data_IF_226009463658
#
_entry.id   IF_226009463658
#
_cell.length_a   1.000
_cell.length_b   1.000
_cell.length_c   1.000
_cell.angle_alpha   90.00
_cell.angle_beta   90.00
_cell.angle_gamma   90.00
#
_symmetry.space_group_name_H-M   'P 1'
#
loop_
_entity.id
_entity.type
_entity.pdbx_description
1 polymer ?
#
# COMPACT_ATOMS: atom_id res chain seq x y z
N UNK A 1 -36.39 1.33 22.34
CA UNK A 1 -37.14 1.21 21.06
C UNK A 1 -36.29 0.04 20.30
N UNK A 2 -36.86 -1.00 19.96
CA UNK A 2 -36.25 -1.82 19.37
C UNK A 2 -36.38 -1.19 17.53
N UNK A 3 -35.48 -0.92 16.90
CA UNK A 3 -35.27 -0.66 15.10
C UNK A 3 -35.78 -1.97 14.87
N UNK A 4 -37.27 -2.35 14.38
CA UNK A 4 -37.51 -3.19 13.64
C UNK A 4 -37.14 -3.46 11.90
N UNK A 5 -36.43 -4.37 12.06
CA UNK A 5 -35.70 -4.90 10.71
C UNK A 5 -36.79 -4.66 8.96
N UNK A 6 -36.45 -3.76 8.55
CA UNK A 6 -36.70 -3.61 7.28
C UNK A 6 -36.40 -4.10 6.41
N UNK A 7 -37.46 -5.39 5.77
CA UNK A 7 -37.57 -6.17 4.78
C UNK A 7 -36.26 -5.92 3.41
N UNK A 8 -35.38 -6.59 3.69
CA UNK A 8 -34.55 -6.31 2.93
C UNK A 8 -32.71 -6.60 3.50
N UNK A 9 -32.42 -7.29 3.94
CA UNK A 9 -31.35 -7.55 4.81
C UNK A 9 -30.22 -7.17 4.00
N UNK A 10 -28.86 -6.77 4.50
CA UNK A 10 -27.67 -6.26 4.08
C UNK A 10 -27.13 -6.69 2.69
N UNK A 11 -27.51 -7.92 2.27
CA UNK A 11 -27.24 -8.35 0.79
C UNK A 11 -28.04 -7.72 -0.14
N UNK A 12 -29.08 -7.16 0.26
CA UNK A 12 -29.83 -6.62 -0.98
C UNK A 12 -29.37 -5.75 -1.39
N UNK A 13 -28.73 -4.85 -0.49
CA UNK A 13 -28.69 -3.52 -0.49
C UNK A 13 -26.83 -3.43 -1.63
N UNK A 14 -26.03 -4.27 -1.29
CA UNK A 14 -24.84 -4.59 -1.29
C UNK A 14 -24.79 -4.61 -3.05
N UNK A 15 -24.08 -3.36 -3.52
CA UNK A 15 -23.71 -3.30 -5.18
C UNK A 15 -22.42 -3.77 -5.74
N UNK A 16 -21.18 -4.08 -4.30
CA UNK A 16 -20.12 -4.25 -4.62
C UNK A 16 -19.61 -5.16 -3.73
N UNK A 17 -18.80 -6.46 -3.71
CA UNK A 17 -18.61 -7.47 -2.55
C UNK A 17 -17.05 -7.13 -2.76
N UNK A 18 -15.98 -6.71 -1.74
CA UNK A 18 -14.77 -6.52 -2.41
C UNK A 18 -14.56 -8.04 -0.97
N UNK A 19 -14.05 -9.15 -1.84
CA UNK A 19 -13.30 -10.36 -1.01
C UNK A 19 -11.97 -10.41 -0.47
N UNK A 20 -12.12 -10.60 0.79
CA UNK A 20 -10.44 -10.99 1.46
C UNK A 20 -10.57 -12.26 1.32
N UNK A 21 -9.75 -13.28 1.35
CA UNK A 21 -9.88 -14.64 1.85
C UNK A 21 -8.54 -15.14 2.44
N UNK A 22 -7.47 -14.14 2.39
CA UNK A 22 -6.21 -14.11 3.64
C UNK A 22 -6.01 -13.75 4.99
N UNK A 23 -6.07 -13.92 5.87
CA UNK A 23 -5.73 -13.50 7.45
C UNK A 23 -5.27 -12.51 7.55
N UNK A 24 -4.07 -12.84 6.90
CA UNK A 24 -2.80 -11.48 7.26
C UNK A 24 -2.95 -10.87 6.62
N UNK A 25 -2.27 -9.85 7.33
CA UNK A 25 -2.25 -8.05 6.51
C UNK A 25 -1.00 -8.33 5.68
N UNK A 26 -1.42 -7.63 4.60
CA UNK A 26 -0.85 -7.80 3.20
C UNK A 26 -0.76 -5.93 2.45
N UNK A 27 0.23 -5.78 1.63
CA UNK A 27 -0.24 -4.39 0.80
C UNK A 27 -1.82 -4.38 0.02
N UNK A 28 -2.31 -5.45 -0.30
CA UNK A 28 -3.22 -5.86 -1.08
C UNK A 28 -4.60 -6.06 0.02
N UNK A 29 -4.39 -6.22 1.67
CA UNK A 29 -5.76 -6.44 2.36
C UNK A 29 -5.83 -4.94 3.34
N UNK A 30 -4.74 -3.93 2.89
CA UNK A 30 -4.55 -2.49 3.23
C UNK A 30 -5.09 -1.72 2.48
N UNK A 31 -5.11 -2.42 1.11
CA UNK A 31 -6.11 -1.77 -0.15
C UNK A 31 -7.43 -1.50 0.17
N UNK A 32 -8.04 -2.42 0.72
CA UNK A 32 -9.28 -2.96 1.13
C UNK A 32 -10.29 -2.56 2.22
N UNK A 33 -9.02 -2.30 3.43
CA UNK A 33 -9.08 -1.49 4.61
C UNK A 33 -9.52 -0.13 4.26
N UNK A 34 -8.06 0.65 3.61
CA UNK A 34 -8.66 2.13 3.06
C UNK A 34 -9.74 2.14 2.02
N UNK A 35 -9.79 1.64 1.05
CA UNK A 35 -11.14 1.84 0.18
C UNK A 35 -12.13 1.62 0.20
N UNK A 36 -12.48 0.23 1.20
CA UNK A 36 -14.22 0.52 1.11
C UNK A 36 -14.74 1.17 2.00
N UNK A 37 -14.37 2.25 2.89
CA UNK A 37 -14.77 2.53 3.77
C UNK A 37 -15.31 4.23 2.19
N UNK A 38 -14.16 4.60 1.93
CA UNK A 38 -13.90 6.14 0.83
C UNK A 38 -15.07 5.75 -0.04
N UNK A 39 -15.27 4.07 -0.69
CA UNK A 39 -16.31 3.75 -1.67
C UNK A 39 -17.38 3.36 -1.36
N UNK A 40 -17.57 3.49 -0.19
CA UNK A 40 -19.14 3.49 0.69
C UNK A 40 -19.96 4.49 0.95
N UNK A 41 -18.82 5.90 0.62
CA UNK A 41 -19.08 7.07 0.85
C UNK A 41 -20.55 7.20 -0.70
N UNK A 42 -20.25 6.78 -1.74
CA UNK A 42 -20.88 6.94 -2.78
C UNK A 42 -21.69 5.48 -3.06
N UNK A 43 -21.77 4.50 -2.78
CA UNK A 43 -21.93 3.12 -3.18
C UNK A 43 -22.34 2.17 -1.87
N UNK A 44 -23.01 1.29 -2.25
CA UNK A 44 -23.37 0.36 -1.20
C UNK A 44 -22.25 -0.75 -1.05
N UNK A 45 -20.84 -1.06 -0.79
CA UNK A 45 -20.06 -2.16 -1.12
C UNK A 45 -19.86 -2.70 0.18
N UNK A 46 -19.48 -3.80 0.46
CA UNK A 46 -19.17 -4.83 1.71
C UNK A 46 -17.99 -5.97 1.24
N UNK A 47 -17.51 -5.05 2.69
CA UNK A 47 -16.09 -6.45 2.70
C UNK A 47 -16.19 -7.86 2.91
N UNK A 48 -15.76 -8.83 2.43
CA UNK A 48 -15.99 -10.23 2.82
C UNK A 48 -14.84 -10.82 3.38
N UNK A 49 -14.66 -11.59 3.85
CA UNK A 49 -13.86 -12.42 4.28
C UNK A 49 -13.00 -12.69 5.48
N UNK A 50 -12.10 -12.78 6.38
CA UNK A 50 -11.23 -12.65 7.48
C UNK A 50 -10.95 -11.42 7.56
N UNK A 51 -10.05 -11.54 8.94
CA UNK A 51 -9.36 -10.69 9.27
C UNK A 51 -9.37 -9.12 8.99
N UNK A 52 -10.94 -8.57 8.44
CA UNK A 52 -11.30 -7.01 7.96
C UNK A 52 -11.32 -6.68 9.51
N UNK A 53 -10.91 -5.13 9.61
CA UNK A 53 -11.36 -4.26 10.69
C UNK A 53 -13.16 -4.22 10.93
N UNK A 54 -13.42 -3.93 12.37
CA UNK A 54 -14.69 -4.34 12.49
C UNK A 54 -15.77 -3.20 12.30
N UNK A 55 -15.06 -1.99 11.77
CA UNK A 55 -15.64 -0.74 11.80
C UNK A 55 -16.15 -0.61 9.96
N UNK A 56 -15.23 -1.96 9.05
CA UNK A 56 -15.63 -2.18 7.91
C UNK A 56 -17.17 -2.98 7.69
N UNK A 57 -18.11 -1.87 6.18
CA UNK A 57 -19.14 -2.13 6.27
C UNK A 57 -18.84 -4.04 5.58
N UNK A 58 -19.38 -5.04 6.00
CA UNK A 58 -19.11 -6.34 5.75
C UNK A 58 -20.44 -7.16 5.82
N UNK A 59 -20.38 -8.18 4.91
CA UNK A 59 -21.26 -9.45 4.47
C UNK A 59 -20.39 -10.24 5.54
N UNK A 60 -21.86 -11.76 5.81
CA UNK A 60 -20.95 -12.89 6.77
C UNK A 60 -21.11 -13.65 5.43
N UNK A 61 -19.97 -14.81 5.56
CA UNK A 61 -20.52 -16.26 5.23
C UNK A 61 -22.09 -16.71 4.58
N UNK A 62 -22.71 -16.58 5.61
CA UNK A 62 -24.55 -16.89 5.65
C UNK A 62 -24.82 -16.22 4.76
N UNK A 63 -24.38 -14.66 4.42
CA UNK A 63 -25.38 -14.32 3.58
C UNK A 63 -25.14 -14.56 2.41
N UNK A 64 -24.34 -15.15 2.15
CA UNK A 64 -23.79 -15.82 0.88
C UNK A 64 -25.19 -16.02 -0.69
N UNK A 65 -25.97 -17.06 0.29
CA UNK A 65 -27.22 -17.31 -0.45
C UNK A 65 -27.90 -16.39 -1.07
N UNK A 66 -28.15 -15.42 -0.23
CA UNK A 66 -28.48 -14.01 -0.54
C UNK A 66 -28.39 -12.95 -2.20
N UNK A 67 -27.12 -13.94 -2.50
CA UNK A 67 -26.77 -13.64 -3.58
C UNK A 67 -27.07 -14.12 -5.06
N UNK A 68 -28.06 -14.74 -5.09
CA UNK A 68 -29.05 -15.26 -6.09
C UNK A 68 -30.03 -14.52 -6.36
N UNK A 69 -30.54 -13.34 -5.68
CA UNK A 69 -31.29 -12.31 -5.48
C UNK A 69 -30.35 -11.21 -6.28
N UNK A 70 -31.10 -10.24 -7.45
CA UNK A 70 -30.50 -9.12 -7.55
C UNK A 70 -30.88 -8.22 -6.78
N UNK A 71 -29.33 -7.06 -6.31
CA UNK A 71 -29.38 -6.10 -5.71
C UNK A 71 -30.62 -5.15 -5.88
N UNK A 72 -30.66 -4.36 -5.48
CA UNK A 72 -31.40 -3.22 -5.12
C UNK A 72 -31.65 -1.80 -6.32
N UNK A 73 -31.56 -1.78 -7.70
CA UNK A 73 -31.18 -1.00 -8.36
C UNK A 73 -30.77 -1.45 -9.26
N UNK A 74 -29.98 -2.26 -9.48
CA UNK A 74 -29.01 -2.94 -10.33
C UNK A 74 -29.48 -4.47 -11.41
N UNK A 75 -28.94 -4.70 -12.62
CA UNK A 75 -29.22 -6.11 -12.65
C UNK A 75 -28.43 -7.00 -11.73
N UNK A 76 -26.97 -6.79 -11.80
CA UNK A 76 -26.54 -7.55 -10.95
C UNK A 76 -25.44 -7.09 -9.93
N UNK A 77 -24.95 -7.90 -9.39
CA UNK A 77 -23.40 -7.23 -8.28
C UNK A 77 -22.09 -7.78 -9.14
N UNK A 78 -21.42 -6.32 -8.62
CA UNK A 78 -19.70 -6.25 -8.64
C UNK A 78 -19.16 -6.66 -7.81
N UNK A 79 -18.43 -8.43 -7.71
CA UNK A 79 -17.46 -8.94 -7.12
C UNK A 79 -15.66 -8.89 -7.64
N UNK A 80 -15.52 -7.61 -6.47
CA UNK A 80 -14.07 -7.27 -7.07
C UNK A 80 -13.09 -8.11 -6.19
N UNK A 81 -12.71 -8.71 -7.13
CA UNK A 81 -11.43 -9.90 -6.99
C UNK A 81 -9.67 -8.76 -7.08
N UNK A 82 -8.89 -9.19 -5.77
CA UNK A 82 -7.95 -9.00 -6.17
C UNK A 82 -6.49 -9.82 -5.99
N UNK A 83 -6.66 -10.89 -5.85
CA UNK A 83 -6.28 -12.47 -6.11
C UNK A 83 -6.69 -13.17 -6.33
N UNK A 84 -6.06 -14.55 -6.95
CA UNK A 84 -6.33 -15.85 -7.27
C UNK A 84 -7.30 -16.29 -6.59
N UNK A 85 -7.03 -16.50 -5.39
CA UNK A 85 -8.12 -17.11 -4.86
C UNK A 85 -9.27 -16.38 -4.20
N UNK A 86 -9.70 -15.42 -4.68
CA UNK A 86 -10.56 -14.25 -4.65
C UNK A 86 -11.36 -14.33 -6.20
N UNK A 87 -10.43 -14.52 -7.16
CA UNK A 87 -11.21 -14.90 -8.54
C UNK A 87 -11.83 -16.20 -8.84
N UNK A 88 -11.51 -16.85 -8.62
CA UNK A 88 -11.64 -18.77 -8.32
C UNK A 88 -13.14 -18.79 -7.77
N UNK A 89 -13.15 -18.55 -6.61
CA UNK A 89 -14.72 -18.33 -6.08
C UNK A 89 -15.90 -17.61 -6.70
N UNK A 90 -15.74 -16.17 -7.32
CA UNK A 90 -16.21 -15.12 -8.13
C UNK A 90 -16.67 -16.37 -9.04
N UNK A 91 -15.66 -16.76 -9.83
CA UNK A 91 -15.94 -17.42 -11.21
C UNK A 91 -17.25 -18.74 -10.93
N UNK A 92 -16.80 -19.32 -9.64
CA UNK A 92 -17.37 -20.80 -9.50
C UNK A 92 -19.29 -19.94 -9.12
N UNK A 93 -19.07 -18.88 -8.15
CA UNK A 93 -20.33 -18.27 -7.79
C UNK A 93 -21.32 -17.71 -9.49
N UNK A 94 -20.29 -17.06 -10.19
CA UNK A 94 -21.38 -16.35 -11.34
C UNK A 94 -21.38 -17.69 -12.22
N UNK A 95 -20.34 -18.97 -12.74
CA UNK A 95 -20.87 -19.90 -13.68
C UNK A 95 -21.23 -20.80 -13.39
N UNK A 96 -20.94 -21.81 -12.45
CA UNK A 96 -21.23 -22.81 -11.99
C UNK A 96 -22.74 -22.28 -11.10
N UNK A 97 -23.25 -21.84 -10.19
CA UNK A 97 -24.32 -21.09 -9.39
C UNK A 97 -24.70 -20.20 -9.81
N UNK A 98 -24.47 -19.79 -10.99
CA UNK A 98 -25.55 -18.81 -11.80
C UNK A 98 -26.27 -17.64 -10.88
N UNK A 99 -25.11 -16.99 -10.12
CA UNK A 99 -25.47 -15.91 -9.02
C UNK A 99 -24.87 -14.55 -10.38
N UNK A 100 -25.81 -13.69 -10.01
CA UNK A 100 -25.98 -12.38 -10.99
C UNK A 100 -24.69 -11.85 -10.70
N UNK A 101 -23.68 -12.00 -11.33
CA UNK A 101 -22.57 -10.98 -10.70
C UNK A 101 -21.65 -10.68 -12.12
N UNK A 102 -21.02 -10.18 -12.14
CA UNK A 102 -20.04 -9.24 -12.71
C UNK A 102 -18.84 -9.12 -12.01
N UNK A 103 -17.50 -9.69 -12.65
CA UNK A 103 -16.44 -10.06 -11.72
C UNK A 103 -15.18 -8.65 -12.44
N UNK A 104 -14.87 -8.26 -11.15
CA UNK A 104 -13.89 -7.36 -11.76
C UNK A 104 -12.67 -7.94 -10.57
N UNK A 105 -11.56 -7.36 -11.62
CA UNK A 105 -10.02 -8.15 -10.75
C UNK A 105 -8.84 -6.88 -11.45
N UNK A 106 -8.01 -6.74 -10.10
CA UNK A 106 -7.28 -5.26 -9.43
C UNK A 106 -5.84 -6.19 -9.61
N UNK A 107 -4.98 -6.10 -10.88
CA UNK A 107 -3.53 -6.48 -10.17
C UNK A 107 -2.97 -5.45 -10.05
N UNK A 108 -1.81 -5.66 -9.27
CA UNK A 108 -0.90 -4.33 -8.88
C UNK A 108 0.53 -5.85 -9.04
N UNK A 109 0.69 -5.98 -9.78
CA UNK A 109 1.72 -7.34 -9.99
C UNK A 109 2.40 -6.99 -11.12
N UNK A 110 3.51 -7.01 -11.24
CA UNK A 110 4.74 -6.23 -12.07
C UNK A 110 5.87 -7.65 -12.49
N UNK A 111 5.12 -8.47 -12.68
CA UNK A 111 5.71 -9.90 -13.22
C UNK A 111 4.09 -11.02 -14.76
N UNK A 112 5.19 -11.70 -15.06
CA UNK A 112 4.48 -13.07 -16.23
C UNK A 112 3.42 -13.92 -15.00
N UNK A 113 1.88 -13.84 -15.71
CA UNK A 113 1.12 -14.76 -15.08
C UNK A 113 1.75 -15.86 -15.76
N UNK A 114 1.49 -17.05 -14.25
CA UNK A 114 1.45 -18.16 -14.93
C UNK A 114 -0.15 -18.74 -15.87
N UNK A 115 -0.26 -19.51 -16.14
CA UNK A 115 -1.34 -19.91 -17.02
C UNK A 115 -2.71 -20.05 -16.66
N UNK A 116 -1.97 -20.51 -15.38
CA UNK A 116 -3.42 -20.47 -14.52
C UNK A 116 -3.94 -18.95 -13.73
N UNK A 117 -3.12 -18.16 -13.78
CA UNK A 117 -3.52 -16.89 -13.39
C UNK A 117 -4.14 -16.04 -14.78
N UNK A 118 -3.36 -16.32 -16.18
CA UNK A 118 -3.90 -15.77 -17.28
C UNK A 118 -5.15 -16.45 -17.66
N UNK A 119 -5.77 -17.63 -17.22
CA UNK A 119 -6.77 -18.18 -17.33
C UNK A 119 -7.99 -17.49 -16.42
N UNK A 120 -8.11 -17.39 -15.07
CA UNK A 120 -8.53 -16.30 -14.19
C UNK A 120 -8.73 -15.38 -14.81
N UNK A 121 -7.86 -14.37 -15.33
CA UNK A 121 -8.04 -13.05 -15.64
C UNK A 121 -9.23 -13.35 -16.78
N UNK A 122 -8.33 -13.96 -17.90
CA UNK A 122 -9.55 -14.44 -18.97
C UNK A 122 -11.17 -14.61 -18.92
N UNK A 123 -11.71 -14.61 -17.24
CA UNK A 123 -12.92 -14.90 -16.81
C UNK A 123 -13.57 -13.84 -16.29
N UNK A 124 -12.60 -12.81 -16.43
CA UNK A 124 -13.37 -11.26 -15.36
C UNK A 124 -13.84 -10.71 -16.82
N UNK A 125 -14.76 -9.34 -16.14
CA UNK A 125 -15.57 -8.63 -16.75
C UNK A 125 -14.67 -7.18 -17.49
N UNK A 126 -14.43 -6.98 -16.11
CA UNK A 126 -13.09 -5.63 -16.66
C UNK A 126 -12.08 -6.06 -15.07
N UNK A 127 -10.67 -5.53 -15.92
CA UNK A 127 -9.43 -5.76 -15.46
C UNK A 127 -9.32 -4.51 -15.04
N UNK A 128 -8.67 -3.90 -13.81
CA UNK A 128 -7.68 -3.12 -13.57
C UNK A 128 -6.30 -2.86 -13.32
N UNK A 129 -5.70 -2.18 -13.59
CA UNK A 129 -3.96 -2.44 -13.67
C UNK A 129 -3.52 -1.09 -12.55
N UNK A 130 -2.59 -1.76 -11.58
CA UNK A 130 -2.23 -0.35 -10.84
C UNK A 130 -1.48 0.52 -10.96
N UNK A 131 -0.68 0.66 -12.30
CA UNK A 131 -0.12 1.47 -13.04
C UNK A 131 0.19 0.81 -14.41
N UNK A 132 0.85 2.17 -15.49
CA UNK A 132 1.30 1.50 -16.83
C UNK A 132 1.94 0.22 -16.59
N UNK A 133 3.21 0.00 -15.99
CA UNK A 133 4.05 -0.60 -15.65
C UNK A 133 3.21 -2.54 -15.32
N UNK A 134 1.92 -2.35 -14.80
CA UNK A 134 1.46 -3.87 -14.17
C UNK A 134 0.67 -3.73 -15.55
N UNK A 135 0.33 -2.87 -16.07
CA UNK A 135 -0.83 -3.05 -17.16
C UNK A 135 0.22 -4.11 -18.66
N UNK A 136 1.53 -3.62 -18.63
CA UNK A 136 2.20 -4.53 -19.48
C UNK A 136 2.44 -5.86 -19.20
N UNK A 137 2.07 -6.75 -18.14
CA UNK A 137 2.04 -8.02 -18.01
C UNK A 137 0.07 -8.22 -18.08
N UNK A 138 -0.30 -7.45 -18.52
CA UNK A 138 -1.69 -7.80 -18.75
C UNK A 138 -1.86 -8.14 -20.54
N UNK A 139 -2.43 -9.63 -20.49
CA UNK A 139 -2.78 -9.95 -22.14
C UNK A 139 -4.16 -9.55 -22.23
N UNK A 140 -4.97 -8.82 -21.40
CA UNK A 140 -6.71 -8.63 -21.75
C UNK A 140 -7.15 -6.83 -21.31
N UNK A 141 -7.29 -6.40 -22.00
CA UNK A 141 -8.31 -4.74 -22.18
C UNK A 141 -7.61 -4.61 -20.68
N UNK A 142 -7.69 -3.18 -20.22
CA UNK A 142 -7.66 -3.16 -18.80
C UNK A 142 -7.96 -1.64 -18.88
N UNK A 143 -7.98 -1.37 -17.61
CA UNK A 143 -8.06 0.46 -17.20
C UNK A 143 -6.97 0.64 -15.88
N UNK A 144 -5.91 1.59 -16.03
CA UNK A 144 -5.02 1.64 -15.44
C UNK A 144 -5.51 3.02 -14.24
N UNK A 145 -5.84 2.40 -13.26
CA UNK A 145 -6.19 3.03 -12.00
C UNK A 145 -4.87 3.11 -10.93
N UNK A 146 -4.24 4.01 -10.90
CA UNK A 146 -3.15 4.45 -9.74
C UNK A 146 -3.43 4.41 -8.16
N UNK A 147 -2.89 3.49 -7.21
CA UNK A 147 -3.27 3.76 -6.02
C UNK A 147 -3.29 4.78 -5.32
N UNK A 148 -4.26 5.31 -4.72
CA UNK A 148 -4.26 6.34 -3.62
C UNK A 148 -3.95 6.60 -2.43
N UNK A 149 -3.48 7.22 -1.13
CA UNK A 149 -3.62 7.15 -0.20
C UNK A 149 -4.15 8.32 0.98
N UNK A 150 -4.33 7.65 1.96
CA UNK A 150 -5.84 8.10 2.95
C UNK A 150 -4.72 9.65 3.69
N UNK A 151 -4.93 10.79 3.16
CA UNK A 151 -4.31 12.23 3.33
C UNK A 151 -4.80 12.31 4.93
N UNK A 152 -6.18 11.73 5.61
CA UNK A 152 -6.33 12.22 6.88
C UNK A 152 -5.40 11.71 7.90
N UNK A 153 -5.01 10.43 7.44
CA UNK A 153 -4.12 8.94 8.40
C UNK A 153 -2.64 10.02 8.16
N UNK A 154 -2.29 9.63 6.93
CA UNK A 154 -0.86 10.35 6.36
C UNK A 154 -0.58 12.00 5.86
N UNK A 155 -0.69 12.45 6.99
CA UNK A 155 -0.67 13.77 6.80
C UNK A 155 0.63 14.33 7.91
N UNK A 156 1.37 15.61 7.76
CA UNK A 156 2.53 15.79 8.32
C UNK A 156 2.00 16.34 9.94
N UNK A 157 3.44 15.76 10.96
CA UNK A 157 2.99 16.32 12.23
C UNK A 157 3.20 17.55 12.37
N UNK A 158 2.49 18.54 13.32
CA UNK A 158 2.74 19.76 13.93
C UNK A 158 3.93 20.21 13.87
N UNK A 159 4.67 19.15 15.17
CA UNK A 159 6.38 19.42 15.02
C UNK A 159 7.42 17.93 14.72
N UNK A 160 7.99 17.47 13.64
CA UNK A 160 8.43 16.29 13.96
C UNK A 160 9.19 15.56 15.34
N UNK A 161 9.80 17.16 15.91
CA UNK A 161 11.01 16.96 17.33
C UNK A 161 9.50 16.00 18.27
N UNK A 162 8.47 16.74 18.70
CA UNK A 162 7.26 15.93 19.12
C UNK A 162 6.73 14.77 18.98
N UNK A 163 6.91 14.43 17.47
CA UNK A 163 6.72 12.87 16.80
C UNK A 163 7.83 12.51 17.08
N UNK A 164 8.98 12.68 17.51
CA UNK A 164 10.07 11.49 17.97
C UNK A 164 10.06 11.46 19.08
N UNK A 165 9.82 12.25 19.82
CA UNK A 165 9.75 12.39 21.15
C UNK A 165 8.49 10.90 22.00
N UNK A 166 7.69 11.50 21.65
CA UNK A 166 6.54 10.54 21.57
C UNK A 166 6.60 8.84 21.01
N UNK A 167 7.68 8.90 20.56
CA UNK A 167 8.21 7.87 19.56
C UNK A 167 9.69 7.01 20.70
N UNK A 168 9.98 7.49 21.82
CA UNK A 168 11.27 7.55 22.11
C UNK A 168 12.17 7.28 21.33
N UNK A 169 12.10 8.44 20.61
CA UNK A 169 13.26 8.49 19.46
C UNK A 169 14.22 9.96 19.53
N UNK A 170 15.28 10.11 19.70
CA UNK A 170 16.28 11.10 19.94
C UNK A 170 15.67 12.53 19.27
N UNK A 171 14.92 13.51 19.91
CA UNK A 171 14.54 14.27 19.47
C UNK A 171 14.55 15.52 18.50
N UNK A 172 16.21 15.93 18.73
CA UNK A 172 17.36 16.81 18.28
C UNK A 172 17.73 16.30 17.40
N UNK A 173 17.31 14.71 16.57
CA UNK A 173 18.41 13.78 15.69
C UNK A 173 17.30 14.05 14.68
N UNK A 174 18.02 14.07 13.15
CA UNK A 174 17.30 14.23 12.17
C UNK A 174 16.95 12.56 12.03
N UNK A 175 15.63 12.24 11.46
CA UNK A 175 15.75 10.64 11.42
C UNK A 175 15.41 10.35 10.01
N UNK A 176 16.22 9.27 9.36
CA UNK A 176 16.11 8.06 8.53
C UNK A 176 15.14 7.35 8.75
N UNK A 177 14.05 6.67 7.36
CA UNK A 177 13.10 6.08 7.78
C UNK A 177 13.02 4.88 6.11
N UNK A 178 13.52 3.64 6.82
CA UNK A 178 12.80 2.14 6.23
C UNK A 178 11.81 1.23 6.42
N UNK A 179 10.94 1.47 5.80
CA UNK A 179 9.89 1.04 6.43
C UNK A 179 9.22 -0.30 5.35
N UNK A 180 9.09 -1.59 6.55
CA UNK A 180 8.64 -2.82 5.91
C UNK A 180 8.72 -3.98 5.99
N UNK A 181 8.52 -5.23 5.92
CA UNK A 181 8.84 -7.03 6.38
C UNK A 181 10.61 -6.41 5.90
N UNK A 182 11.43 -6.99 7.34
CA UNK A 182 12.51 -7.03 6.89
C UNK A 182 13.10 -8.26 6.22
N UNK A 183 13.13 -8.63 4.91
CA UNK A 183 13.80 -9.50 4.31
C UNK A 183 14.61 -9.23 3.20
N UNK A 184 15.77 -10.17 2.57
CA UNK A 184 16.39 -8.86 1.23
C UNK A 184 15.79 -8.57 0.24
N UNK A 185 14.56 -8.89 -0.39
CA UNK A 185 13.77 -8.66 -1.10
C UNK A 185 13.36 -7.13 -0.99
N UNK A 186 13.03 -6.52 0.55
CA UNK A 186 12.68 -5.37 0.79
C UNK A 186 13.75 -3.98 0.88
N UNK A 187 15.28 -4.71 0.29
CA UNK A 187 16.26 -3.75 0.50
C UNK A 187 16.70 -3.07 1.71
N UNK A 188 15.97 -4.52 3.31
CA UNK A 188 16.49 -3.69 4.50
C UNK A 188 18.29 -3.74 4.38
N UNK A 189 19.46 -4.93 4.12
CA UNK A 189 20.80 -4.87 3.85
C UNK A 189 21.19 -3.30 3.45
N UNK A 190 20.38 -2.98 1.71
CA UNK A 190 20.69 -2.12 1.49
C UNK A 190 21.16 -0.54 2.36
N UNK A 191 19.69 -0.93 2.81
CA UNK A 191 19.56 0.40 4.08
C UNK A 191 20.87 0.46 5.15
N UNK A 192 20.39 -0.99 6.10
CA UNK A 192 21.45 -0.92 6.76
C UNK A 192 23.00 -0.46 6.47
N UNK A 193 23.80 -1.14 5.83
CA UNK A 193 25.10 -1.03 4.87
C UNK A 193 25.19 0.68 4.32
N UNK A 194 24.04 1.07 4.53
CA UNK A 194 23.80 2.44 3.60
C UNK A 194 24.26 3.50 5.34
N UNK A 195 23.56 3.27 6.07
CA UNK A 195 23.40 3.58 7.17
C UNK A 195 25.07 3.39 8.12
N UNK A 196 25.46 2.42 8.32
CA UNK A 196 26.69 2.14 8.85
C UNK A 196 27.69 2.91 8.19
N UNK A 197 27.68 3.46 6.72
CA UNK A 197 28.50 4.05 6.06
C UNK A 197 28.35 5.08 6.68
N UNK A 198 27.38 5.74 6.15
CA UNK A 198 26.97 7.51 6.35
C UNK A 198 26.89 7.80 7.95
N UNK A 199 26.17 7.26 8.77
CA UNK A 199 26.54 7.58 10.16
C UNK A 199 27.44 8.37 10.98
N UNK A 200 28.80 7.28 10.63
CA UNK A 200 29.57 7.95 11.34
C UNK A 200 30.09 9.39 11.33
N UNK A 201 29.96 9.61 9.97
CA UNK A 201 29.98 11.14 9.56
C UNK A 201 29.32 12.25 9.56
N UNK A 202 27.96 11.45 10.04
CA UNK A 202 26.65 12.71 10.48
C UNK A 202 26.05 12.39 11.90
N UNK A 203 26.96 12.83 12.90
CA UNK A 203 26.39 12.55 14.42
C UNK A 203 25.06 12.95 14.94
N UNK A 204 24.19 13.97 13.67
CA UNK A 204 22.96 14.68 13.89
C UNK A 204 22.23 13.83 13.57
N UNK A 205 22.08 12.17 13.14
CA UNK A 205 20.92 11.16 12.30
C UNK A 205 21.29 10.33 12.85
N UNK A 206 19.90 9.84 12.71
CA UNK A 206 19.52 8.49 13.11
C UNK A 206 19.14 7.82 12.07
N UNK A 207 18.45 6.29 12.23
CA UNK A 207 17.93 5.62 11.26
C UNK A 207 16.63 4.84 12.05
N UNK A 208 15.46 4.99 11.60
CA UNK A 208 14.26 3.84 11.73
C UNK A 208 14.15 2.49 10.75
N UNK A 209 14.50 1.57 11.67
CA UNK A 209 13.69 0.42 10.91
C UNK A 209 12.46 -0.26 11.59
N UNK A 210 11.34 -0.05 10.47
CA UNK A 210 9.84 -0.54 10.89
C UNK A 210 9.46 -1.55 10.14
N UNK A 211 9.13 -2.37 10.83
CA UNK A 211 9.00 -3.82 10.57
C UNK A 211 9.26 -5.06 11.16
N UNK A 212 9.17 -6.19 10.63
CA UNK A 212 9.94 -7.65 11.08
C UNK A 212 9.65 -8.80 10.28
N UNK A 213 11.12 -9.52 10.43
CA UNK A 213 11.50 -10.63 9.93
C UNK A 213 10.04 -11.36 10.24
N UNK A 214 9.64 -12.59 8.99
CA UNK A 214 8.81 -13.71 9.35
C UNK A 214 9.60 -14.74 9.03
N UNK A 215 9.63 -16.37 9.91
CA UNK A 215 9.95 -17.49 9.41
C UNK A 215 11.16 -17.27 9.12
N UNK A 216 11.35 -17.80 7.35
CA UNK A 216 12.80 -17.95 7.38
C UNK A 216 13.49 -17.02 7.24
N UNK A 217 12.93 -15.51 7.70
CA UNK A 217 13.28 -14.37 7.67
C UNK A 217 14.43 -13.94 9.05
N UNK A 218 13.97 -14.55 9.68
CA UNK A 218 14.96 -14.61 11.37
C UNK A 218 16.24 -14.33 11.28
N UNK A 219 16.72 -15.31 10.64
CA UNK A 219 18.21 -14.87 10.70
C UNK A 219 18.59 -14.15 10.08
N UNK A 220 18.06 -13.80 8.96
CA UNK A 220 18.88 -12.16 8.26
C UNK A 220 18.84 -11.14 9.36
N UNK A 221 16.99 -11.12 9.51
CA UNK A 221 17.37 -9.97 10.56
C UNK A 221 18.37 -9.66 12.08
N UNK A 222 18.69 -11.39 12.34
CA UNK A 222 19.59 -10.97 13.34
C UNK A 222 21.17 -10.66 13.00
N UNK A 223 21.58 -11.39 11.35
CA UNK A 223 22.36 -11.15 10.88
C UNK A 223 22.69 -9.34 10.82
N UNK A 224 21.78 -8.45 10.48
CA UNK A 224 21.77 -7.46 10.28
C UNK A 224 21.81 -6.31 11.56
N UNK A 225 21.08 -6.92 12.55
CA UNK A 225 21.08 -6.22 14.05
C UNK A 225 22.56 -6.90 14.14
N UNK A 226 23.46 -8.04 14.13
CA UNK A 226 24.56 -7.85 14.53
C UNK A 226 25.31 -7.07 13.44
N UNK A 227 25.30 -6.53 12.35
CA UNK A 227 26.03 -6.19 11.87
C UNK A 227 25.94 -4.53 12.51
N UNK A 228 24.90 -3.94 12.82
CA UNK A 228 24.70 -2.42 13.07
C UNK A 228 25.43 -2.81 14.86
N UNK A 229 25.56 -3.74 15.28
CA UNK A 229 26.40 -4.08 16.82
C UNK A 229 27.80 -3.76 16.28
N UNK A 230 28.08 -4.41 15.61
CA UNK A 230 29.53 -4.32 15.50
C UNK A 230 29.81 -3.31 15.12
N UNK A 231 29.49 -2.57 13.79
CA UNK A 231 29.72 -1.03 13.77
C UNK A 231 29.76 -0.11 14.81
N UNK A 232 29.33 -0.09 16.24
CA UNK A 232 28.80 0.11 17.39
C UNK A 232 27.95 1.79 17.17
N UNK A 233 26.70 1.24 15.96
CA UNK A 233 25.69 2.24 16.16
C UNK A 233 23.98 1.81 16.03
N UNK A 234 24.62 0.64 17.44
CA UNK A 234 23.05 0.33 17.77
C UNK A 234 22.03 0.85 18.59
N UNK A 235 22.90 2.55 18.84
CA UNK A 235 21.92 3.50 19.14
C UNK A 235 21.42 4.20 18.44
N UNK A 236 21.61 4.28 17.01
CA UNK A 236 21.27 5.22 15.92
C UNK A 236 21.04 4.56 15.12
N UNK A 237 21.01 3.15 14.43
CA UNK A 237 20.21 2.46 14.22
C UNK A 237 19.13 1.81 14.91
N UNK A 238 18.13 1.91 14.46
CA UNK A 238 16.68 1.23 15.60
C UNK A 238 15.75 0.36 14.75
N UNK A 239 15.99 -0.75 15.34
CA UNK A 239 14.88 -1.70 14.84
C UNK A 239 13.70 -1.90 15.79
N UNK A 240 12.58 -0.94 15.61
CA UNK A 240 11.44 -0.80 16.24
C UNK A 240 10.20 -1.49 16.33
N UNK A 241 9.91 -2.63 15.36
CA UNK A 241 9.73 -3.47 15.04
C UNK A 241 8.18 -3.32 13.81
N UNK A 242 7.19 -3.52 14.62
CA UNK A 242 5.75 -4.15 13.61
C UNK A 242 5.08 -2.79 14.66
N UNK A 243 4.88 -1.81 13.63
CA UNK A 243 3.66 -0.81 14.34
C UNK A 243 2.56 -0.63 13.52
N UNK A 244 0.95 -0.67 14.02
CA UNK A 244 -0.08 -0.80 13.58
C UNK A 244 -0.03 0.80 13.20
N UNK A 245 -0.01 2.05 13.80
CA UNK A 245 -0.14 3.37 13.68
C UNK A 245 0.82 3.57 12.78
N UNK A 246 1.59 3.22 11.62
CA UNK A 246 2.37 3.59 11.15
C UNK A 246 2.93 4.93 10.46
N UNK A 247 1.81 5.50 10.19
CA UNK A 247 1.52 6.74 9.82
C UNK A 247 2.67 8.03 11.35
N UNK A 248 2.57 7.05 12.33
CA UNK A 248 3.29 8.62 13.18
C UNK A 248 5.14 8.54 13.44
N UNK A 249 5.64 7.09 12.76
CA UNK A 249 6.59 6.57 12.59
C UNK A 249 7.05 7.82 11.02
N UNK A 250 5.99 7.52 10.01
CA UNK A 250 6.70 8.87 9.49
C UNK A 250 6.35 10.59 9.18
N UNK A 251 5.64 10.59 10.34
CA UNK A 251 5.21 12.02 10.88
C UNK A 251 6.83 12.57 11.60
N UNK A 252 7.60 11.21 12.63
CA UNK A 252 8.95 11.63 12.91
C UNK A 252 10.00 11.84 11.80
N UNK A 253 9.88 11.66 10.68
CA UNK A 253 10.91 11.59 9.53
C UNK A 253 11.37 12.71 8.94
N UNK A 254 12.51 12.81 8.08
CA UNK A 254 13.17 14.26 7.72
C UNK A 254 13.39 13.35 6.67
N UNK A 255 13.61 11.98 6.05
CA UNK A 255 14.10 11.35 5.00
C UNK A 255 13.46 10.24 4.88
N UNK A 256 13.06 9.70 3.80
CA UNK A 256 12.43 7.79 3.73
C UNK A 256 12.97 7.04 2.64
N UNK A 257 13.52 6.08 2.86
CA UNK A 257 14.59 5.59 1.64
C UNK A 257 13.77 4.10 1.58
N UNK A 258 13.70 3.60 0.67
CA UNK A 258 12.75 2.60 -0.20
C UNK A 258 13.18 1.49 -1.16
N UNK A 259 14.39 0.81 -0.47
CA UNK A 259 15.58 0.10 -0.96
C UNK A 259 15.24 -0.81 -1.88
N UNK A 260 14.15 -0.97 -2.02
CA UNK A 260 13.40 -2.60 -2.53
C UNK A 260 14.21 -2.84 -3.71
N UNK A 261 14.50 -4.24 -4.06
CA UNK A 261 14.85 -5.14 -5.34
C UNK A 261 13.87 -5.12 -5.87
N UNK A 262 12.56 -5.37 -6.04
CA UNK A 262 10.82 -5.90 -6.31
C UNK A 262 10.40 -5.41 -5.77
N UNK A 263 9.54 -4.75 -6.02
CA UNK A 263 7.63 -4.02 -5.95
C UNK A 263 6.43 -4.63 -7.10
N UNK A 264 6.06 -4.71 -6.48
CA UNK A 264 4.34 -4.55 -7.57
C UNK A 264 3.81 -2.99 -7.59
N UNK A 265 3.39 -2.82 -6.73
CA UNK A 265 2.84 -1.14 -6.46
C UNK A 265 3.74 -0.30 -5.72
N UNK A 266 3.80 -0.24 -4.02
CA UNK A 266 4.67 -0.14 -3.27
C UNK A 266 4.01 1.71 -2.96
N UNK A 267 3.58 1.04 -1.82
CA UNK A 267 2.80 2.53 -1.12
C UNK A 267 3.78 3.34 -0.41
N UNK A 268 4.63 2.80 0.52
CA UNK A 268 5.65 3.81 1.17
C UNK A 268 6.14 4.98 0.83
N UNK A 269 6.09 5.20 -0.42
CA UNK A 269 7.13 6.50 -1.01
C UNK A 269 5.39 7.54 -0.94
N UNK A 270 4.34 6.85 -1.18
CA UNK A 270 3.05 7.94 -1.24
C UNK A 270 2.89 7.88 0.12
N UNK A 271 3.02 6.88 1.66
CA UNK A 271 3.05 7.06 2.80
C UNK A 271 3.93 8.50 3.23
N UNK A 272 5.27 8.25 3.07
CA UNK A 272 5.99 9.42 3.35
C UNK A 272 5.36 10.81 2.61
N UNK A 273 5.63 10.90 1.46
CA UNK A 273 5.52 12.15 0.72
C UNK A 273 4.16 12.63 0.70
N UNK A 274 3.31 11.57 1.77
CA UNK A 274 1.31 12.70 2.13
C UNK A 274 2.45 13.33 3.44
N UNK A 275 3.06 12.64 4.44
CA UNK A 275 3.80 12.90 5.72
C UNK A 275 4.10 14.23 5.54
N UNK A 276 4.94 14.78 4.27
CA UNK A 276 6.11 15.61 3.51
C UNK A 276 7.20 14.88 3.73
N UNK A 277 7.58 14.08 4.21
CA UNK A 277 8.78 13.15 3.55
C UNK A 277 9.09 12.96 2.20
N UNK A 278 10.67 13.80 1.68
CA UNK A 278 11.07 13.77 0.77
C UNK A 278 11.45 12.12 0.69
N UNK A 279 11.69 11.78 -0.30
CA UNK A 279 12.13 9.90 -0.84
C UNK A 279 13.20 9.63 -2.14
N UNK A 280 13.87 8.89 -1.04
CA UNK A 280 14.78 8.19 -1.65
C UNK A 280 14.34 6.65 -2.16
N UNK A 281 14.30 6.39 -3.77
CA UNK A 281 13.73 5.26 -3.77
C UNK A 281 14.22 4.47 -5.18
N UNK A 282 14.80 3.13 -5.02
CA UNK A 282 15.15 2.19 -6.23
C UNK A 282 14.14 2.05 -7.19
N UNK A 283 14.21 1.89 -8.43
CA UNK A 283 13.50 2.35 -9.63
C UNK A 283 12.79 0.73 -10.08
N UNK A 284 11.86 0.55 -8.97
CA UNK A 284 10.74 -0.50 -8.79
C UNK A 284 9.31 -0.30 -8.59
N UNK A 285 8.56 -1.08 -9.18
CA UNK A 285 6.89 -0.50 -9.27
C UNK A 285 6.77 0.67 -9.52
N UNK A 286 6.16 1.39 -8.67
CA UNK A 286 5.64 2.99 -9.75
C UNK A 286 6.71 3.74 -8.62
N UNK A 287 7.97 3.60 -8.48
CA UNK A 287 8.68 4.72 -7.41
C UNK A 287 8.95 5.63 -8.31
N UNK A 288 9.27 5.40 -9.78
CA UNK A 288 9.93 6.51 -10.40
C UNK A 288 8.68 7.05 -11.19
N UNK A 289 7.40 6.48 -11.62
CA UNK A 289 6.10 7.04 -11.79
C UNK A 289 5.78 8.73 -10.36
N UNK A 290 5.91 8.07 -9.03
CA UNK A 290 5.59 9.05 -8.02
C UNK A 290 6.59 9.69 -7.86
N UNK A 291 7.87 9.44 -7.49
CA UNK A 291 9.01 10.49 -6.90
C UNK A 291 9.51 10.86 -8.22
N UNK A 292 9.84 12.05 -8.01
CA UNK A 292 10.59 12.98 -9.14
C UNK A 292 11.71 13.81 -8.73
N UNK A 293 12.38 14.81 -8.96
CA UNK A 293 13.69 14.94 -8.58
C UNK A 293 13.36 15.68 -7.45
N UNK A 294 12.61 16.70 -7.91
CA UNK A 294 12.13 17.90 -6.67
C UNK A 294 11.73 16.90 -5.44
N UNK A 295 10.84 16.06 -5.95
CA UNK A 295 10.48 15.06 -4.15
C UNK A 295 11.73 13.76 -3.49
N UNK A 296 12.62 14.00 -4.23
CA UNK A 296 13.35 12.82 -4.11
C UNK A 296 14.31 12.14 -4.99
N UNK A 297 15.14 11.31 -5.01
CA UNK A 297 15.86 10.94 -6.25
C UNK A 297 15.85 9.13 -5.96
N UNK A 298 15.33 8.96 -7.60
CA UNK A 298 15.41 7.66 -8.12
C UNK A 298 17.11 6.98 -8.11
N UNK A 299 17.21 5.70 -7.77
CA UNK A 299 18.15 5.18 -7.80
C UNK A 299 18.59 3.86 -8.76
N UNK A 300 18.94 3.16 -9.31
CA UNK A 300 19.24 1.44 -9.95
C UNK A 300 18.97 0.27 -8.33
N UNK A 301 17.77 -0.38 -8.60
CA UNK A 301 17.89 -1.55 -7.67
C UNK A 301 18.74 -2.33 -7.39
N UNK A 302 19.24 -2.33 -5.92
CA UNK A 302 20.38 -2.98 -5.53
C UNK A 302 21.68 -1.97 -5.78
N UNK A 303 21.81 -1.15 -6.03
CA UNK A 303 22.97 -0.33 -6.57
C UNK A 303 23.09 0.59 -4.70
N UNK A 304 24.15 -0.37 -3.93
CA UNK A 304 24.25 0.51 -2.93
C UNK A 304 24.68 1.88 -2.86
N UNK A 305 25.88 2.33 -3.73
CA UNK A 305 26.86 3.42 -3.94
C UNK A 305 26.14 4.18 -4.42
N UNK A 306 25.36 3.80 -5.55
CA UNK A 306 24.10 5.41 -5.94
C UNK A 306 23.23 5.45 -5.04
N UNK A 307 22.35 4.53 -3.86
CA UNK A 307 21.90 4.78 -2.44
C UNK A 307 22.52 5.84 -1.74
N UNK A 308 23.71 5.47 -1.56
CA UNK A 308 24.52 5.97 -0.31
C UNK A 308 24.46 7.62 -0.91
N UNK A 309 25.15 7.54 -2.03
CA UNK A 309 25.46 9.49 -2.75
C UNK A 309 23.75 9.76 -2.84
N UNK A 310 23.27 9.18 -3.07
CA UNK A 310 22.16 9.91 -2.38
C UNK A 310 21.25 10.31 -1.62
N UNK A 311 21.59 9.34 -0.70
CA UNK A 311 21.23 9.67 1.12
C UNK A 311 22.02 11.03 0.98
N UNK A 312 23.74 10.63 1.00
CA UNK A 312 24.19 11.50 1.63
C UNK A 312 23.86 12.98 0.72
N UNK A 313 23.89 13.03 -0.39
CA UNK A 313 23.08 14.21 -0.79
C UNK A 313 22.32 15.04 0.04
N UNK A 314 20.88 14.40 0.47
CA UNK A 314 19.96 14.62 1.35
C UNK A 314 19.73 15.04 2.27
N UNK A 315 20.96 14.27 3.20
CA UNK A 315 21.50 14.29 4.51
C UNK A 315 22.39 15.71 4.51
N UNK A 316 23.16 16.00 3.37
CA UNK A 316 24.38 17.35 3.85
C UNK A 316 23.52 19.02 3.79
N UNK A 317 21.96 18.88 2.91
CA UNK A 317 21.39 19.84 2.39
C UNK A 317 20.27 19.81 2.84
N UNK A 318 19.97 20.81 4.29
CA UNK A 318 18.87 20.92 4.41
C UNK A 318 17.47 21.83 3.85
N UNK A 319 18.44 23.36 3.09
CA UNK A 319 17.45 23.80 1.92
C UNK A 319 16.72 22.94 0.91
N UNK A 320 17.34 21.83 0.30
CA UNK A 320 16.81 20.72 -0.56
C UNK A 320 16.06 19.82 -0.03
N UNK A 321 16.19 19.19 1.42
CA UNK A 321 15.42 18.90 1.86
C UNK A 321 13.78 19.60 2.68
N UNK A 322 14.21 20.72 2.59
CA UNK A 322 12.77 21.89 3.07
C UNK A 322 11.76 21.66 1.52
N UNK A 323 12.39 22.19 0.41
CA UNK A 323 11.98 22.26 -0.81
C UNK A 323 11.58 20.88 -1.48
N UNK A 324 12.01 19.72 -0.77
CA UNK A 324 11.49 18.94 -1.17
C UNK A 324 10.55 18.11 -0.59
N UNK A 325 10.25 18.50 1.08
CA UNK A 325 9.33 18.14 1.70
C UNK A 325 8.31 18.92 1.67
N UNK A 326 8.38 20.22 0.66
CA UNK A 326 6.96 20.86 0.36
C UNK A 326 6.98 20.36 -0.97
N UNK A 327 7.34 19.44 -1.67
CA UNK A 327 7.06 19.25 -3.32
C UNK A 327 6.53 17.73 -2.86
N UNK A 328 7.01 17.28 -2.34
CA UNK A 328 6.67 15.91 -1.90
C UNK A 328 4.99 15.76 -1.52
N UNK A 329 4.74 16.75 -0.41
CA UNK A 329 3.50 16.98 0.31
C UNK A 329 2.16 17.49 -0.94
N UNK A 330 3.17 18.40 -1.69
CA UNK A 330 2.12 19.18 -2.53
C UNK A 330 1.42 17.77 -3.88
N UNK A 331 2.42 16.92 -4.67
CA UNK A 331 2.44 16.12 -5.27
C UNK A 331 1.61 15.24 -4.90
N UNK A 332 1.66 14.30 -3.83
CA UNK A 332 1.09 13.50 -2.49
C UNK A 332 -0.52 13.71 -2.75
N UNK A 333 -0.57 15.66 -2.22
CA UNK A 333 -1.91 16.17 -2.29
C UNK A 333 -3.08 16.36 -3.86
N UNK A 334 -2.42 16.60 -4.77
CA UNK A 334 -2.65 16.74 -5.97
C UNK A 334 -3.07 15.41 -6.46
N UNK A 335 -2.18 14.61 -6.61
CA UNK A 335 -1.99 13.56 -8.07
C UNK A 335 -2.59 12.11 -7.30
N UNK A 336 -2.60 11.83 -5.90
CA UNK A 336 -2.08 10.61 -4.71
C UNK A 336 -3.67 10.47 -4.02
N UNK A 337 -4.64 11.71 -4.12
CA UNK A 337 -5.76 11.39 -2.96
C UNK A 337 -6.38 9.61 -3.32
N UNK A 338 -7.03 9.45 -2.27
CA UNK A 338 -7.58 7.81 -1.78
C UNK A 338 -8.93 8.15 -2.46
N UNK A 339 -9.76 9.33 -2.80
CA UNK A 339 -11.03 9.86 -2.96
C UNK A 339 -10.84 9.41 -4.46
N UNK A 340 -9.93 10.28 -5.33
CA UNK A 340 -9.64 9.81 -6.69
C UNK A 340 -9.64 8.52 -7.17
N UNK A 341 -8.67 7.39 -6.53
CA UNK A 341 -9.02 5.79 -6.49
C UNK A 341 -9.78 5.40 -6.63
N UNK A 342 -10.97 5.84 -5.52
CA UNK A 342 -12.37 4.93 -5.27
C UNK A 342 -12.96 5.78 -6.71
N UNK A 343 -12.93 6.82 -7.08
CA UNK A 343 -14.02 7.37 -7.97
C UNK A 343 -13.70 6.45 -8.89
N UNK A 344 -12.78 6.42 -9.52
CA UNK A 344 -11.52 5.97 -10.82
C UNK A 344 -12.49 4.73 -11.02
N UNK A 345 -11.95 3.94 -9.65
CA UNK A 345 -12.87 2.14 -9.69
C UNK A 345 -14.16 2.35 -9.81
N UNK A 346 -14.98 3.56 -9.18
CA UNK A 346 -16.54 3.28 -9.56
C UNK A 346 -16.89 3.68 -10.93
N UNK A 347 -16.21 4.13 -11.41
CA UNK A 347 -16.15 4.33 -13.18
C UNK A 347 -15.99 3.15 -13.52
N UNK A 348 -15.32 2.34 -13.22
CA UNK A 348 -15.29 0.69 -13.85
C UNK A 348 -16.20 0.16 -13.76
N UNK A 349 -17.19 0.08 -12.49
CA UNK A 349 -18.33 -0.12 -11.86
C UNK A 349 -19.56 0.18 -13.02
N UNK A 350 -19.71 1.36 -12.50
CA UNK A 350 -20.58 2.20 -13.27
C UNK A 350 -20.54 1.73 -15.17
N UNK A 351 -19.51 1.57 -15.56
CA UNK A 351 -19.41 1.00 -17.49
C UNK A 351 -19.97 -0.36 -17.16
N UNK A 352 -19.52 -0.84 -16.02
CA UNK A 352 -19.84 -2.65 -16.44
C UNK A 352 -22.05 -2.09 -16.07
N UNK A 353 -22.74 -1.92 -15.11
CA UNK A 353 -24.11 -1.61 -15.11
C UNK A 353 -24.60 -1.17 -16.43
N UNK A 354 -23.63 -0.31 -17.16
CA UNK A 354 -24.35 0.66 -18.21
C UNK A 354 -25.09 1.73 -17.87
N UNK A 355 -25.46 2.77 -18.66
CA UNK A 355 -26.41 3.87 -18.33
C UNK A 355 -27.85 3.65 -17.65
N UNK A 356 -28.00 4.56 -16.66
CA UNK A 356 -28.64 4.36 -15.79
C UNK A 356 -30.21 4.62 -16.50
#
# INVERSE_FOLDING_TARGET
MSKAGQPGGPVRRALVIAPNFKRRLSGVTSTIIQLVPEQAKALDIRALGPGLPAHLPKLRWRDLPGLWRRPEGRPFRIWHARRNVEMLPGILLRDVLRMPLRLVFTSASQRRHTGYTRWLISRMDAVIATSTRTGAYLSVPHTVVTHGIDQTRFRPAASREAAREALGLAPSSRTLGCFGRVRRQKGTDLFVEAMIALLPHHPGWQAVIAGRATGEHQSFEADLKQRVETAGLADRILFVGEHRDIEHLYQALDLFVAPQRWEGFGLTPLEAMSTGVPVIAADVGVFSDVVTEETGTIVPPGDLSAMIAAIERWMADDALRAAGSTAALAKARAEFPLAREAEAINAVYDRLWGPS
#
